data_IF_935227738144
#
_entry.id   IF_935227738144
#
_cell.length_a   1.000
_cell.length_b   1.000
_cell.length_c   1.000
_cell.angle_alpha   90.00
_cell.angle_beta   90.00
_cell.angle_gamma   90.00
#
_symmetry.space_group_name_H-M   'P 1'
#
loop_
_entity.id
_entity.type
_entity.pdbx_description
1 polymer ?
#
# COMPACT_ATOMS: atom_id res chain seq x y z
N UNK A 1 8.01 1.08 12.14
CA UNK A 1 9.02 -0.38 12.40
C UNK A 1 8.19 -1.70 11.37
N UNK A 2 9.49 -1.64 10.70
CA UNK A 2 9.21 -3.39 9.89
C UNK A 2 8.76 -4.02 10.30
N UNK A 3 7.11 -4.41 9.42
CA UNK A 3 6.56 -5.68 10.11
C UNK A 3 6.79 -7.29 9.32
N UNK A 4 8.00 -7.49 9.77
CA UNK A 4 8.51 -8.79 9.88
C UNK A 4 7.48 -9.95 10.27
N UNK A 5 6.98 -10.14 8.92
CA UNK A 5 5.81 -11.18 8.92
C UNK A 5 6.39 -12.72 8.32
N UNK A 6 6.23 -13.63 8.92
CA UNK A 6 6.95 -14.89 8.59
C UNK A 6 5.58 -15.78 7.80
N UNK A 7 6.01 -16.62 6.87
CA UNK A 7 4.60 -17.20 6.56
C UNK A 7 4.34 -18.42 7.27
N UNK A 8 4.68 -18.73 8.61
CA UNK A 8 4.31 -19.56 9.50
C UNK A 8 3.00 -18.80 9.73
N UNK A 9 3.17 -17.52 10.35
CA UNK A 9 2.26 -16.28 10.89
C UNK A 9 1.11 -16.09 10.00
N UNK A 10 1.64 -16.23 8.65
CA UNK A 10 0.21 -16.55 7.67
C UNK A 10 0.04 -17.74 7.32
N UNK A 11 0.03 -18.84 7.77
CA UNK A 11 -0.23 -20.09 7.07
C UNK A 11 -1.13 -20.71 8.87
N UNK A 12 -0.57 -19.94 9.90
CA UNK A 12 -1.33 -19.93 11.16
C UNK A 12 -3.04 -19.22 10.65
N UNK A 13 -3.02 -18.28 10.45
CA UNK A 13 -4.12 -17.67 9.92
C UNK A 13 -5.08 -18.03 8.91
N UNK A 14 -4.56 -18.56 8.02
CA UNK A 14 -5.05 -19.29 6.69
C UNK A 14 -6.00 -20.46 7.35
N UNK A 15 -4.83 -21.85 7.93
CA UNK A 15 -5.63 -22.36 8.28
C UNK A 15 -7.22 -22.40 9.67
N UNK A 16 -6.83 -20.86 9.93
CA UNK A 16 -8.01 -20.76 11.11
C UNK A 16 -9.15 -20.45 10.32
N UNK A 17 -9.06 -20.33 8.62
CA UNK A 17 -9.87 -19.71 7.95
C UNK A 17 -10.92 -19.96 6.64
N UNK A 18 -9.82 -21.55 6.35
CA UNK A 18 -10.08 -22.39 5.04
C UNK A 18 -10.00 -23.36 5.94
N UNK A 19 -11.10 -24.55 5.06
CA UNK A 19 -11.11 -26.30 5.12
C UNK A 19 -10.16 -26.43 5.23
N UNK A 20 -10.03 -27.83 6.14
CA UNK A 20 -8.76 -28.85 5.94
C UNK A 20 -8.93 -29.07 4.34
N UNK A 21 -9.82 -29.79 3.82
CA UNK A 21 -9.54 -30.28 2.07
C UNK A 21 -9.00 -29.13 1.41
N UNK A 22 -9.40 -27.54 1.44
CA UNK A 22 -8.46 -26.84 0.85
C UNK A 22 -7.62 -26.67 1.47
N UNK A 23 -7.03 -26.44 2.15
CA UNK A 23 -5.52 -26.44 2.82
C UNK A 23 -5.26 -27.20 2.66
N UNK A 24 -5.13 -28.79 2.89
CA UNK A 24 -4.18 -29.97 2.12
C UNK A 24 -4.38 -29.95 0.64
N UNK A 25 -5.69 -29.17 -0.13
CA UNK A 25 -4.92 -29.57 -1.89
C UNK A 25 -4.35 -27.79 -2.40
N UNK A 26 -4.01 -27.22 -1.06
CA UNK A 26 -3.08 -25.90 -1.60
C UNK A 26 -1.67 -26.34 -1.05
N UNK A 27 -1.44 -27.43 -0.24
CA UNK A 27 -0.14 -27.54 0.18
C UNK A 27 0.21 -28.75 -0.85
N UNK A 28 -0.66 -29.62 -1.30
CA UNK A 28 0.26 -30.66 -2.50
C UNK A 28 0.32 -29.57 -3.84
N UNK A 29 -0.91 -28.78 -4.15
CA UNK A 29 -0.05 -27.59 -4.89
C UNK A 29 1.11 -27.46 -4.97
N UNK A 30 1.61 -26.63 -3.27
CA UNK A 30 2.98 -26.13 -3.54
C UNK A 30 3.88 -27.15 -3.26
N UNK A 31 3.78 -28.55 -2.99
CA UNK A 31 4.96 -29.56 -3.04
C UNK A 31 4.98 -29.77 -4.74
N UNK A 32 4.08 -29.66 -5.60
CA UNK A 32 3.62 -29.73 -7.05
C UNK A 32 4.77 -28.46 -7.82
N UNK A 33 4.29 -27.72 -7.10
CA UNK A 33 5.01 -26.50 -7.88
C UNK A 33 6.77 -26.39 -7.56
N UNK A 34 7.30 -26.55 -6.09
CA UNK A 34 8.41 -26.73 -5.96
C UNK A 34 9.30 -27.61 -6.38
N UNK A 35 8.69 -29.11 -6.55
CA UNK A 35 9.35 -30.17 -7.14
C UNK A 35 9.68 -30.44 -8.86
N UNK A 36 8.72 -29.89 -9.54
CA UNK A 36 8.65 -28.99 -10.75
C UNK A 36 9.53 -28.01 -11.06
N UNK A 37 9.26 -26.72 -10.17
CA UNK A 37 10.10 -25.44 -10.09
C UNK A 37 8.97 -25.20 -11.82
N UNK A 38 7.82 -25.53 -11.65
CA UNK A 38 6.70 -25.11 -12.28
C UNK A 38 5.84 -23.86 -12.74
N UNK A 39 6.53 -22.78 -13.53
CA UNK A 39 5.62 -21.57 -13.43
C UNK A 39 4.35 -21.32 -14.15
N UNK A 40 4.17 -22.79 -14.92
CA UNK A 40 2.58 -22.42 -15.23
C UNK A 40 1.34 -23.14 -14.35
N UNK A 41 2.17 -23.88 -13.23
CA UNK A 41 1.20 -24.78 -12.44
C UNK A 41 0.95 -23.46 -11.19
N UNK A 42 2.31 -22.99 -10.75
CA UNK A 42 2.19 -22.26 -10.54
C UNK A 42 0.88 -20.87 -10.35
N UNK A 43 1.09 -20.34 -11.85
CA UNK A 43 -0.18 -19.36 -12.20
C UNK A 43 -1.61 -20.30 -12.56
N UNK A 44 -1.69 -21.21 -12.57
CA UNK A 44 -3.07 -21.96 -12.55
C UNK A 44 -3.05 -22.16 -10.95
N UNK A 45 -2.72 -22.61 -10.30
CA UNK A 45 -3.19 -22.56 -8.64
C UNK A 45 -3.36 -21.42 -7.71
N UNK A 46 -2.28 -20.25 -8.51
CA UNK A 46 -2.79 -18.53 -7.99
C UNK A 46 -4.11 -18.18 -8.17
N UNK A 47 -4.23 -18.49 -9.81
CA UNK A 47 -6.12 -18.37 -10.27
C UNK A 47 -7.11 -19.19 -10.01
N UNK A 48 -6.78 -20.60 -9.90
CA UNK A 48 -7.82 -21.43 -9.47
C UNK A 48 -8.62 -21.80 -7.60
N UNK A 49 -7.41 -20.60 -6.83
CA UNK A 49 -7.54 -20.34 -5.66
C UNK A 49 -8.69 -19.56 -5.33
N UNK A 50 -9.41 -18.73 -6.29
CA UNK A 50 -10.69 -18.14 -6.63
C UNK A 50 -12.54 -19.22 -6.59
N UNK A 51 -11.93 -20.54 -6.71
CA UNK A 51 -12.43 -21.23 -7.11
C UNK A 51 -12.76 -22.06 -6.20
N UNK A 52 -11.92 -22.03 -4.97
CA UNK A 52 -12.03 -22.92 -3.86
C UNK A 52 -12.27 -21.81 -2.38
N UNK A 53 -12.09 -20.68 -2.83
CA UNK A 53 -11.96 -19.36 -1.53
C UNK A 53 -12.90 -18.50 -1.99
N UNK A 54 -14.09 -18.16 -1.53
CA UNK A 54 -15.09 -17.12 -2.05
C UNK A 54 -14.17 -15.34 -1.88
N UNK A 55 -14.41 -15.07 -2.53
CA UNK A 55 -13.65 -13.43 -2.89
C UNK A 55 -14.15 -12.22 -1.81
N UNK A 56 -14.91 -12.70 -0.80
CA UNK A 56 -15.77 -11.74 0.22
C UNK A 56 -15.58 -12.10 1.10
N UNK A 57 -15.03 -13.12 1.73
CA UNK A 57 -14.70 -13.74 2.95
C UNK A 57 -13.87 -12.91 3.65
N UNK A 58 -14.04 -12.22 4.43
CA UNK A 58 -13.02 -11.35 5.51
C UNK A 58 -12.44 -12.50 6.51
N UNK A 59 -11.28 -12.08 7.01
CA UNK A 59 -10.51 -13.17 7.98
C UNK A 59 -10.94 -13.55 9.02
N UNK A 60 -11.44 -13.87 9.97
CA UNK A 60 -11.29 -14.37 11.29
C UNK A 60 -10.41 -14.16 12.05
N UNK A 61 -10.13 -13.16 13.12
CA UNK A 61 -8.35 -12.79 13.56
C UNK A 61 -8.68 -13.22 14.82
N UNK A 62 -8.11 -13.80 15.80
CA UNK A 62 -7.60 -13.80 17.15
C UNK A 62 -7.89 -12.73 17.94
N UNK A 63 -8.18 -12.40 18.61
CA UNK A 63 -8.33 -11.31 19.56
C UNK A 63 -6.83 -10.90 20.26
N UNK A 64 -5.96 -11.92 19.83
CA UNK A 64 -4.13 -11.02 20.22
C UNK A 64 -3.69 -10.11 19.22
N UNK A 65 -3.85 -8.97 20.14
CA UNK A 65 -3.14 -7.50 19.27
C UNK A 65 -1.35 -7.97 19.05
N UNK A 66 -1.40 -8.00 17.57
CA UNK A 66 -0.21 -8.12 17.23
C UNK A 66 -0.18 -6.98 15.66
N UNK A 67 1.29 -6.81 15.67
CA UNK A 67 1.05 -5.61 14.19
C UNK A 67 0.70 -6.16 12.90
N UNK A 68 0.93 -7.35 13.04
CA UNK A 68 0.62 -8.12 11.44
C UNK A 68 -1.06 -8.42 11.94
N UNK A 69 -1.58 -8.80 12.91
CA UNK A 69 -3.05 -8.63 12.98
C UNK A 69 -3.50 -7.20 12.50
N UNK A 70 -3.19 -6.11 13.51
CA UNK A 70 -3.72 -4.48 13.23
C UNK A 70 -2.88 -4.13 11.89
N UNK A 71 -2.58 -4.71 10.84
CA UNK A 71 -1.72 -4.32 9.19
C UNK A 71 -3.11 -5.71 8.69
N UNK A 72 -3.35 -6.88 8.98
CA UNK A 72 -4.87 -7.40 8.58
C UNK A 72 -5.84 -6.55 8.16
N UNK A 73 -6.48 -6.51 9.87
CA UNK A 73 -7.91 -5.63 9.69
C UNK A 73 -7.33 -3.68 8.82
N UNK A 74 -6.57 -3.30 8.49
CA UNK A 74 -6.67 -1.96 8.54
C UNK A 74 -6.86 -1.68 6.85
N UNK A 75 -6.29 -3.19 6.21
CA UNK A 75 -5.88 -3.92 5.00
C UNK A 75 -7.38 -4.58 4.64
N UNK A 76 -8.52 -4.37 5.01
CA UNK A 76 -9.36 -5.08 5.07
C UNK A 76 -9.19 -6.81 4.29
N UNK A 77 -8.29 -7.23 5.15
CA UNK A 77 -7.74 -8.68 4.22
C UNK A 77 -8.67 -9.71 4.36
N UNK A 78 -8.56 -9.95 2.93
CA UNK A 78 -9.67 -11.16 2.78
C UNK A 78 -9.23 -12.51 2.83
N UNK A 79 -9.59 -13.30 2.64
CA UNK A 79 -8.99 -14.64 2.79
C UNK A 79 -8.11 -15.62 1.68
N UNK A 80 -8.76 -15.12 0.64
CA UNK A 80 -8.51 -15.41 -1.34
C UNK A 80 -7.24 -14.45 -0.81
N UNK A 81 -7.17 -13.10 -0.72
CA UNK A 81 -5.64 -12.76 -0.90
C UNK A 81 -4.59 -13.18 0.02
N UNK A 82 -4.99 -13.26 0.88
CA UNK A 82 -3.79 -13.98 2.30
C UNK A 82 -3.51 -15.23 1.74
N UNK A 83 -4.17 -15.84 1.30
CA UNK A 83 -3.86 -17.50 0.85
C UNK A 83 -3.08 -17.21 -0.91
N UNK A 84 -2.98 -16.56 -1.89
CA UNK A 84 -2.70 -15.85 -2.92
C UNK A 84 -1.05 -15.36 -2.06
N UNK A 85 -0.84 -14.65 -1.27
CA UNK A 85 0.21 -14.44 -0.88
C UNK A 85 1.13 -15.07 -0.14
N UNK A 86 0.70 -16.50 0.79
CA UNK A 86 0.91 -17.29 1.34
C UNK A 86 1.95 -18.23 0.25
N UNK A 87 0.98 -18.43 -0.56
CA UNK A 87 1.58 -19.45 -2.07
C UNK A 87 3.01 -18.70 -2.55
N UNK A 88 2.68 -17.43 -3.03
CA UNK A 88 3.77 -16.92 -3.27
C UNK A 88 4.88 -16.45 -2.25
N UNK A 89 4.79 -16.64 -0.70
CA UNK A 89 5.76 -16.25 -0.17
C UNK A 89 6.34 -17.95 0.24
N UNK A 90 5.45 -19.05 0.19
CA UNK A 90 6.36 -20.27 0.65
C UNK A 90 6.82 -20.43 -0.99
N UNK A 91 6.70 -20.37 -2.38
CA UNK A 91 7.69 -20.21 -3.35
C UNK A 91 8.72 -19.97 -3.57
N UNK A 92 8.70 -18.40 -3.03
CA UNK A 92 10.02 -17.43 -3.07
C UNK A 92 11.03 -18.38 -1.93
N UNK A 93 10.51 -18.57 -0.85
CA UNK A 93 10.99 -18.96 0.60
C UNK A 93 11.68 -19.98 -0.11
N UNK A 94 11.75 -21.47 -1.02
CA UNK A 94 12.14 -22.26 -1.34
C UNK A 94 13.23 -21.85 -2.24
N UNK A 95 13.14 -20.74 -3.18
CA UNK A 95 14.17 -20.86 -4.13
C UNK A 95 13.70 -19.67 -4.87
N UNK A 96 14.07 -18.76 -4.38
CA UNK A 96 14.30 -17.34 -4.87
C UNK A 96 14.25 -17.28 -5.93
N UNK A 97 15.54 -17.47 -6.36
CA UNK A 97 16.35 -17.72 -7.93
C UNK A 97 15.50 -17.75 -8.84
N UNK A 98 14.84 -18.90 -8.73
CA UNK A 98 14.13 -19.33 -9.77
C UNK A 98 12.80 -19.22 -9.68
N UNK A 99 11.90 -18.74 -8.57
CA UNK A 99 10.62 -18.40 -8.52
C UNK A 99 10.43 -16.94 -8.63
N UNK A 100 11.53 -15.67 -8.24
CA UNK A 100 11.24 -14.41 -8.77
C UNK A 100 10.67 -14.00 -10.52
N UNK A 101 11.35 -14.56 -11.04
CA UNK A 101 10.74 -14.23 -12.23
C UNK A 101 9.71 -14.73 -12.48
N UNK A 102 9.04 -15.99 -12.46
CA UNK A 102 8.12 -16.45 -12.30
C UNK A 102 7.07 -15.59 -11.61
N UNK A 103 7.05 -15.70 -10.55
CA UNK A 103 6.11 -14.11 -9.76
C UNK A 103 6.09 -13.30 -10.91
N UNK A 104 7.48 -12.35 -10.89
CA UNK A 104 7.14 -10.86 -11.45
C UNK A 104 6.32 -11.44 -12.92
N UNK A 105 6.14 -12.56 -13.81
CA UNK A 105 5.47 -12.72 -14.75
C UNK A 105 3.95 -13.45 -14.84
N UNK A 106 3.76 -14.09 -13.53
CA UNK A 106 2.60 -13.97 -12.92
C UNK A 106 1.47 -12.56 -13.26
N UNK A 107 2.21 -11.81 -12.75
CA UNK A 107 1.86 -10.36 -12.17
C UNK A 107 1.43 -9.83 -12.85
N UNK A 108 2.25 -9.72 -14.19
CA UNK A 108 2.12 -9.34 -15.03
C UNK A 108 1.08 -9.71 -16.20
N UNK A 109 0.19 -10.55 -15.93
CA UNK A 109 -0.77 -11.05 -16.60
C UNK A 109 -2.09 -11.51 -15.43
N UNK A 110 -1.98 -11.02 -13.95
CA UNK A 110 -2.65 -10.67 -13.45
C UNK A 110 -3.89 -10.61 -13.60
N UNK A 111 -4.88 -11.19 -12.97
CA UNK A 111 -6.37 -10.25 -12.97
C UNK A 111 -6.49 -9.01 -12.20
N UNK A 112 -7.27 -8.05 -11.99
CA UNK A 112 -7.35 -6.58 -11.40
C UNK A 112 -7.39 -6.88 -9.57
N UNK A 113 -8.24 -8.65 -9.14
CA UNK A 113 -7.91 -8.99 -7.69
C UNK A 113 -6.98 -9.51 -7.24
N UNK A 114 -6.23 -10.69 -7.95
CA UNK A 114 -4.98 -10.94 -8.36
C UNK A 114 -3.56 -10.04 -8.02
N UNK A 115 -3.69 -8.61 -8.40
CA UNK A 115 -2.68 -7.56 -8.72
C UNK A 115 -2.86 -6.99 -7.54
N UNK A 116 -3.92 -6.40 -6.71
CA UNK A 116 -4.54 -5.97 -5.57
C UNK A 116 -4.46 -6.90 -4.92
N UNK A 117 -4.47 -8.05 -4.62
CA UNK A 117 -3.96 -8.78 -3.48
C UNK A 117 -2.51 -8.82 -3.73
N UNK A 118 -1.68 -9.08 -4.50
CA UNK A 118 -0.09 -8.86 -4.85
C UNK A 118 0.05 -7.36 -4.34
N UNK A 119 -0.45 -6.31 -4.97
CA UNK A 119 0.01 -4.97 -4.03
C UNK A 119 -0.28 -4.59 -2.68
N UNK A 120 -1.41 -4.83 -2.52
CA UNK A 120 -1.42 -4.84 -0.66
C UNK A 120 -0.53 -5.41 0.33
N UNK A 121 -0.23 -6.65 -0.01
CA UNK A 121 0.70 -7.22 0.76
C UNK A 121 2.07 -7.53 0.38
N UNK A 122 2.63 -7.41 -0.47
CA UNK A 122 4.00 -6.86 -1.31
C UNK A 122 5.10 -6.83 -0.15
N UNK A 123 4.70 -6.41 1.02
CA UNK A 123 5.98 -5.87 1.78
C UNK A 123 6.50 -6.82 2.76
N UNK A 124 5.22 -8.66 2.67
CA UNK A 124 5.37 -9.76 3.08
C UNK A 124 5.79 -10.89 2.54
N UNK A 125 6.88 -10.39 1.00
CA UNK A 125 7.22 -11.29 0.27
C UNK A 125 8.63 -11.49 0.43
N UNK A 126 9.27 -12.50 0.56
CA UNK A 126 10.78 -12.73 0.48
C UNK A 126 11.40 -11.91 -0.68
N UNK A 127 12.51 -11.08 -0.23
CA UNK A 127 12.93 -10.19 -1.51
C UNK A 127 11.38 -9.33 -1.95
N UNK A 128 10.99 -8.44 -1.40
CA UNK A 128 9.98 -7.70 -1.80
C UNK A 128 10.41 -6.67 -3.30
N UNK A 129 11.64 -6.32 -2.94
CA UNK A 129 12.50 -4.99 -3.49
C UNK A 129 12.38 -5.57 -4.90
N UNK A 130 12.66 -6.77 -5.34
CA UNK A 130 12.80 -7.22 -6.49
C UNK A 130 11.27 -7.03 -7.75
N UNK A 131 10.29 -6.87 -6.49
CA UNK A 131 8.80 -6.17 -7.26
C UNK A 131 8.65 -4.77 -6.96
N UNK A 132 9.68 -3.96 -6.64
CA UNK A 132 9.67 -2.12 -6.40
C UNK A 132 9.27 -1.76 -8.09
N UNK A 133 9.17 -1.90 -8.79
CA UNK A 133 8.92 -2.05 -10.32
C UNK A 133 7.81 -2.65 -10.34
N UNK A 134 6.65 -3.01 -9.79
CA UNK A 134 5.16 -3.44 -10.23
C UNK A 134 4.35 -2.46 -9.20
N UNK A 135 5.25 -2.13 -8.35
CA UNK A 135 4.24 -1.29 -7.17
C UNK A 135 4.13 0.35 -8.19
N UNK A 136 5.35 0.58 -8.35
CA UNK A 136 5.91 2.24 -9.41
C UNK A 136 4.83 1.97 -10.33
N UNK A 137 4.75 0.85 -11.33
CA UNK A 137 3.39 0.56 -12.41
C UNK A 137 2.26 0.77 -11.70
N UNK A 138 2.00 0.35 -10.72
CA UNK A 138 0.43 0.30 -10.21
C UNK A 138 -0.31 1.95 -10.01
N UNK A 139 1.21 2.74 -9.76
CA UNK A 139 1.09 4.02 -9.60
C UNK A 139 -0.03 4.57 -10.99
N UNK A 140 0.34 4.41 -12.44
CA UNK A 140 0.14 4.77 -13.15
C UNK A 140 -1.25 4.43 -13.80
N UNK A 141 -1.88 3.37 -13.53
CA UNK A 141 -3.35 3.22 -13.54
C UNK A 141 -4.35 4.35 -13.01
N UNK A 142 -5.26 4.24 -13.34
CA UNK A 142 -6.72 5.13 -13.13
C UNK A 142 -8.00 4.26 -12.37
N UNK A 143 -7.50 2.89 -12.11
CA UNK A 143 -8.26 1.95 -11.29
C UNK A 143 -8.65 2.16 -9.81
N UNK A 144 -9.24 3.12 -9.91
CA UNK A 144 -9.03 3.38 -8.02
C UNK A 144 -8.39 2.14 -6.99
N UNK A 145 -8.93 0.69 -7.44
CA UNK A 145 -8.87 -0.21 -6.29
C UNK A 145 -7.18 -0.94 -6.47
N UNK A 146 -6.77 -0.66 -7.70
CA UNK A 146 -5.28 -1.02 -7.85
C UNK A 146 -4.31 -0.06 -7.52
N UNK A 147 -4.70 1.29 -7.17
CA UNK A 147 -3.67 2.10 -6.97
C UNK A 147 -3.89 2.37 -5.22
N UNK A 148 -5.42 2.35 -4.90
CA UNK A 148 -5.54 2.41 -3.66
C UNK A 148 -4.71 0.92 -2.59
N UNK A 149 -4.98 -0.01 -3.40
CA UNK A 149 -3.74 -1.17 -2.93
C UNK A 149 -2.50 -1.36 -2.41
N UNK A 150 -1.73 -0.08 -3.28
CA UNK A 150 -0.58 -0.32 -2.81
C UNK A 150 -0.06 1.20 -2.02
N UNK A 151 -1.05 2.49 -2.31
CA UNK A 151 -0.69 3.95 -1.81
C UNK A 151 -1.57 3.99 -0.29
N UNK A 152 -2.60 3.33 0.00
CA UNK A 152 -3.76 3.25 1.17
C UNK A 152 -3.21 2.48 2.12
N UNK A 153 -3.10 2.31 3.84
CA UNK A 153 -2.86 1.48 4.35
C UNK A 153 -1.23 0.89 4.47
N UNK A 154 -0.52 1.35 3.25
CA UNK A 154 0.82 0.71 3.12
C UNK A 154 1.96 1.12 2.95
N UNK A 155 2.66 0.14 3.94
CA UNK A 155 3.75 1.20 4.06
C UNK A 155 5.42 0.33 3.22
N UNK A 156 5.19 -0.09 2.40
CA UNK A 156 5.67 -0.12 1.15
C UNK A 156 6.20 0.65 0.31
N UNK A 157 5.45 1.96 -0.01
CA UNK A 157 5.63 3.30 -0.49
C UNK A 157 6.76 3.94 -0.06
N UNK A 158 6.86 4.18 1.16
CA UNK A 158 7.35 4.87 2.31
C UNK A 158 9.15 4.68 2.51
N UNK A 159 8.60 2.95 2.73
CA UNK A 159 9.99 2.28 2.51
C UNK A 159 11.22 2.20 1.37
N UNK A 160 10.40 2.17 0.15
CA UNK A 160 11.01 1.32 -1.16
C UNK A 160 10.96 2.55 -1.97
N UNK A 161 9.97 3.30 -1.79
CA UNK A 161 9.74 4.48 -3.21
C UNK A 161 11.34 5.43 -2.67
N UNK A 162 11.61 6.00 -3.99
CA UNK A 162 12.59 7.81 -3.95
C UNK A 162 11.17 8.72 -3.79
N UNK A 163 12.17 9.93 -3.60
CA UNK A 163 11.30 10.47 -3.11
C UNK A 163 10.29 11.13 -4.89
N UNK A 164 10.70 10.81 -5.78
CA UNK A 164 10.16 11.11 -7.12
C UNK A 164 8.93 10.52 -7.42
N UNK A 165 9.16 8.84 -6.68
CA UNK A 165 8.06 7.90 -7.14
C UNK A 165 6.93 8.04 -6.14
N UNK A 166 7.04 8.72 -4.71
CA UNK A 166 6.80 9.20 -3.50
C UNK A 166 6.02 10.77 -3.89
N UNK A 167 6.36 11.40 -4.44
CA UNK A 167 5.96 12.94 -4.49
C UNK A 167 4.43 12.05 -5.66
N UNK A 168 5.12 11.19 -6.55
CA UNK A 168 4.06 10.90 -8.14
C UNK A 168 2.78 10.16 -7.12
N UNK A 169 2.88 8.96 -6.38
CA UNK A 169 2.20 8.75 -5.69
C UNK A 169 1.04 10.10 -4.78
N UNK A 170 1.70 10.59 -3.79
CA UNK A 170 0.84 11.64 -3.31
C UNK A 170 -0.04 12.48 -3.73
N UNK A 171 0.85 13.17 -4.96
CA UNK A 171 0.31 14.02 -5.79
C UNK A 171 -1.18 13.42 -6.79
N UNK A 172 -0.83 12.28 -6.86
CA UNK A 172 -2.54 11.26 -7.40
C UNK A 172 -3.08 11.11 -7.23
N UNK A 173 -3.11 10.17 -5.50
CA UNK A 173 -4.17 10.45 -4.93
C UNK A 173 -4.53 11.26 -4.08
N UNK A 174 -3.79 12.81 -4.38
CA UNK A 174 -5.05 14.11 -4.01
C UNK A 174 -5.90 14.13 -5.13
N UNK A 175 -5.17 14.28 -6.59
CA UNK A 175 -5.98 14.09 -7.89
C UNK A 175 -7.16 13.45 -8.13
N UNK A 176 -6.69 11.90 -7.49
CA UNK A 176 -7.97 10.67 -7.54
C UNK A 176 -8.74 11.13 -6.80
N UNK A 177 -8.67 12.04 -5.51
CA UNK A 177 -9.47 12.09 -4.34
C UNK A 177 -9.59 11.01 -3.23
N UNK A 178 -8.30 10.10 -3.30
CA UNK A 178 -8.43 9.17 -2.56
C UNK A 178 -8.08 9.72 -1.14
N UNK A 179 -8.58 9.37 -0.16
CA UNK A 179 -8.41 9.94 1.28
C UNK A 179 -6.57 9.66 1.96
N UNK A 180 -6.36 10.59 2.15
CA UNK A 180 -5.44 11.19 1.98
C UNK A 180 -4.80 10.75 3.50
N UNK A 181 -5.65 10.88 4.22
CA UNK A 181 -5.79 10.32 6.14
C UNK A 181 -4.66 8.49 6.39
N UNK A 182 -5.39 7.73 4.85
CA UNK A 182 -4.59 6.62 5.02
C UNK A 182 -3.46 6.64 4.26
N UNK A 183 -2.30 7.40 3.44
CA UNK A 183 -1.62 7.23 3.46
C UNK A 183 -0.75 7.51 4.50
N UNK A 184 0.49 6.16 4.94
CA UNK A 184 1.11 6.19 6.20
C UNK A 184 2.34 6.73 6.18
N UNK A 185 3.05 7.21 7.18
CA UNK A 185 4.11 8.28 7.40
C UNK A 185 4.36 9.19 6.48
N UNK A 186 3.41 10.13 5.36
CA UNK A 186 3.49 10.99 5.19
C UNK A 186 4.43 12.45 5.80
N UNK A 187 4.34 12.58 6.70
CA UNK A 187 5.28 13.69 7.56
C UNK A 187 7.12 12.88 7.42
N UNK A 188 7.20 11.73 7.65
CA UNK A 188 8.35 11.62 7.41
C UNK A 188 9.17 11.24 6.07
N UNK A 189 8.44 11.11 4.96
CA UNK A 189 8.59 11.04 3.53
C UNK A 189 8.11 12.69 2.62
N UNK A 190 7.79 13.31 3.34
CA UNK A 190 7.91 14.93 3.11
C UNK A 190 9.27 15.58 2.62
N UNK A 191 9.16 16.38 1.58
CA UNK A 191 10.61 16.67 0.97
C UNK A 191 10.22 18.31 1.06
N UNK A 192 11.18 18.88 0.26
CA UNK A 192 10.97 20.07 -0.36
C UNK A 192 10.57 20.54 -1.73
N UNK A 193 10.98 19.25 -2.87
CA UNK A 193 10.08 19.69 -4.01
C UNK A 193 8.43 19.04 -3.83
N UNK A 194 7.85 17.88 -3.19
CA UNK A 194 6.62 17.79 -2.43
C UNK A 194 5.95 18.96 -2.15
N UNK A 195 6.59 19.91 -1.28
CA UNK A 195 6.02 21.16 -0.79
C UNK A 195 5.63 22.22 -1.51
N UNK A 196 7.25 22.56 -2.29
CA UNK A 196 6.82 23.15 -3.13
C UNK A 196 5.78 22.49 -4.64
N UNK A 197 5.27 21.87 -4.63
CA UNK A 197 4.26 21.54 -5.95
C UNK A 197 3.34 21.42 -4.65
N UNK A 198 3.14 21.50 -3.57
CA UNK A 198 1.79 21.41 -3.16
C UNK A 198 1.55 23.24 -2.86
N UNK A 199 2.38 23.88 -2.33
CA UNK A 199 1.83 25.03 -2.41
C UNK A 199 1.82 25.83 -4.13
N UNK A 200 2.76 25.25 -5.24
CA UNK A 200 2.70 25.42 -6.23
C UNK A 200 0.38 25.29 -6.94
N UNK A 201 0.13 23.67 -6.40
CA UNK A 201 -1.02 23.35 -6.83
C UNK A 201 -2.36 24.14 -6.12
N UNK A 202 -1.80 24.62 -4.34
CA UNK A 202 -2.42 25.53 -3.90
C UNK A 202 -3.26 26.90 -4.28
N UNK A 203 -2.06 27.62 -4.89
CA UNK A 203 -1.97 28.78 -5.99
C UNK A 203 -2.96 28.72 -6.60
N UNK A 204 -2.71 27.82 -7.51
CA UNK A 204 -3.83 27.80 -8.83
C UNK A 204 -5.12 27.24 -8.68
N UNK A 205 -5.37 26.40 -7.36
CA UNK A 205 -7.02 26.06 -7.05
C UNK A 205 -7.54 27.62 -6.57
N UNK A 206 -6.63 28.29 -5.44
CA UNK A 206 -7.10 29.48 -4.46
C UNK A 206 -7.22 30.56 -5.64
N UNK A 207 -6.84 30.57 -7.36
CA UNK A 207 -6.85 32.09 -8.12
C UNK A 207 -7.83 31.05 -8.80
N UNK A 208 -8.55 30.06 -8.83
CA UNK A 208 -9.65 29.45 -9.88
C UNK A 208 -11.02 29.23 -8.38
N UNK A 209 -10.64 30.03 -7.21
CA UNK A 209 -11.52 29.98 -6.28
C UNK A 209 -12.10 28.21 -5.96
N UNK A 210 -11.24 27.33 -5.97
CA UNK A 210 -11.75 26.17 -5.63
C UNK A 210 -11.24 25.68 -4.31
N UNK A 211 -11.54 24.63 -3.73
CA UNK A 211 -10.92 24.39 -2.55
C UNK A 211 -10.17 23.46 -2.73
N UNK A 212 -9.12 23.76 -1.40
CA UNK A 212 -7.93 22.44 -1.12
C UNK A 212 -8.03 20.87 -0.43
N UNK A 213 -8.10 20.44 -0.49
CA UNK A 213 -8.32 18.98 0.61
C UNK A 213 -7.33 19.74 1.89
N UNK A 214 -7.97 19.68 3.12
CA UNK A 214 -6.92 20.18 4.34
C UNK A 214 -5.94 19.18 4.22
N UNK A 215 -6.24 18.12 4.01
CA UNK A 215 -4.38 16.91 4.70
C UNK A 215 -3.87 16.79 3.32
N UNK A 216 -3.69 17.47 2.08
CA UNK A 216 -3.33 18.08 1.23
C UNK A 216 -1.57 18.25 1.34
N UNK A 217 -1.65 19.31 2.59
CA UNK A 217 -0.68 20.07 3.51
C UNK A 217 -0.02 19.28 4.51
N UNK A 218 -0.83 17.94 4.84
CA UNK A 218 0.27 17.27 5.31
C UNK A 218 1.65 17.50 5.59
N UNK A 219 2.28 17.32 4.29
CA UNK A 219 4.01 17.20 4.05
C UNK A 219 4.23 18.65 4.35
N UNK A 220 4.10 19.35 4.52
CA UNK A 220 4.46 20.80 4.62
C UNK A 220 5.13 21.04 5.99
N UNK A 221 4.63 21.16 7.15
CA UNK A 221 5.40 21.02 8.15
C UNK A 221 6.44 21.07 8.37
N UNK A 222 7.31 20.53 7.86
CA UNK A 222 8.80 20.20 7.95
C UNK A 222 10.05 21.12 7.56
N UNK A 223 8.71 22.07 6.41
CA UNK A 223 9.46 22.68 4.88
C UNK A 223 8.50 24.33 5.51
N UNK A 224 8.22 24.58 6.35
CA UNK A 224 7.73 26.49 6.67
C UNK A 224 9.41 27.25 6.54
N UNK A 225 8.90 28.04 5.19
CA UNK A 225 10.00 29.17 4.87
C UNK A 225 9.41 29.86 3.65
N UNK A 226 9.62 30.95 4.02
CA UNK A 226 9.14 32.04 2.93
C UNK A 226 7.74 31.68 2.52
N UNK A 227 7.71 31.45 1.17
CA UNK A 227 6.04 31.37 0.26
C UNK A 227 5.01 30.40 1.18
N UNK A 228 5.75 29.35 1.91
CA UNK A 228 4.78 28.09 2.89
C UNK A 228 4.57 29.39 3.88
N UNK A 229 5.06 30.13 4.91
CA UNK A 229 4.79 30.96 5.89
C UNK A 229 3.72 31.37 5.42
N UNK A 230 3.64 32.53 4.24
CA UNK A 230 2.35 32.75 4.05
C UNK A 230 1.32 32.04 3.63
N UNK A 231 1.19 30.95 2.95
CA UNK A 231 0.00 29.79 2.70
C UNK A 231 -0.22 29.50 4.32
N UNK A 232 0.74 29.39 5.13
CA UNK A 232 0.08 28.59 5.85
C UNK A 232 -0.70 29.74 6.83
N UNK A 233 -0.54 31.48 6.94
CA UNK A 233 -1.40 32.52 7.46
C UNK A 233 -2.60 32.65 6.40
N UNK A 234 -2.95 32.04 5.44
CA UNK A 234 -3.77 32.38 4.88
C UNK A 234 -4.75 31.01 5.48
N UNK A 235 -3.98 30.24 5.52
CA UNK A 235 -5.17 28.77 5.92
C UNK A 235 -5.72 29.53 7.31
N UNK A 236 -4.85 29.78 8.06
CA UNK A 236 -5.07 30.35 9.90
C UNK A 236 -6.66 31.45 9.51
N UNK A 237 -6.67 32.57 8.36
CA UNK A 237 -7.55 33.63 8.15
C UNK A 237 -8.78 32.95 7.18
N UNK A 238 -8.76 31.75 7.01
CA UNK A 238 -10.11 30.79 6.08
C UNK A 238 -10.81 31.12 7.20
N UNK A 239 -11.92 31.11 6.41
CA UNK A 239 -13.29 31.27 7.26
C UNK A 239 -13.83 29.65 7.59
N UNK A 240 -13.05 28.72 6.76
CA UNK A 240 -13.22 27.09 6.71
C UNK A 240 -12.35 26.53 7.51
N UNK A 241 -13.20 26.09 8.70
CA UNK A 241 -12.74 25.67 9.89
C UNK A 241 -11.95 24.59 9.89
N UNK A 242 -11.78 23.95 8.86
CA UNK A 242 -11.42 22.76 7.82
C UNK A 242 -9.28 23.11 7.87
N UNK A 243 -9.41 24.42 6.84
CA UNK A 243 -8.28 24.71 6.44
C UNK A 243 -8.04 25.64 7.79
N UNK A 244 -8.39 26.27 8.51
CA UNK A 244 -7.21 26.91 9.83
C UNK A 244 -7.05 25.73 10.78
N UNK A 245 -7.46 24.34 10.63
CA UNK A 245 -6.96 23.41 11.61
C UNK A 245 -5.35 22.70 10.55
N UNK A 246 -5.94 23.03 9.23
CA UNK A 246 -4.84 22.06 8.65
C UNK A 246 -3.75 23.52 8.58
N UNK A 247 -3.30 24.57 8.81
CA UNK A 247 -2.75 25.34 8.85
C UNK A 247 -2.17 25.58 10.58
N UNK A 248 -2.76 25.39 11.19
CA UNK A 248 -2.46 25.05 12.52
C UNK A 248 -1.63 23.97 12.99
N UNK A 249 -2.12 23.03 12.32
CA UNK A 249 -1.26 21.15 12.88
C UNK A 249 -0.26 21.35 12.06
N UNK A 250 0.29 22.22 10.41
CA UNK A 250 1.66 22.70 9.91
C UNK A 250 2.30 23.38 11.01
N UNK A 251 1.81 24.49 11.76
CA UNK A 251 2.73 25.20 12.05
C UNK A 251 2.84 24.64 13.72
N UNK A 252 2.21 23.84 14.18
CA UNK A 252 2.54 22.93 15.49
C UNK A 252 3.48 22.00 15.33
N UNK A 253 3.44 21.42 14.04
CA UNK A 253 4.59 20.36 13.86
C UNK A 253 5.83 21.04 12.87
N UNK A 254 5.79 22.22 13.22
CA UNK A 254 6.76 23.24 12.94
C UNK A 254 8.03 22.50 13.26
N UNK A 255 9.71 22.21 12.62
CA UNK A 255 10.74 22.54 13.54
C UNK A 255 11.02 23.82 13.79
N UNK A 256 10.84 24.83 13.01
CA UNK A 256 11.10 26.39 12.94
C UNK A 256 10.49 27.07 14.07
N UNK A 257 10.40 28.13 15.17
CA UNK A 257 10.00 28.56 16.40
C UNK A 257 9.47 29.89 15.58
N UNK A 258 9.48 30.26 14.01
CA UNK A 258 8.63 31.44 13.27
C UNK A 258 7.29 30.55 12.48
#
# INVERSE_FOLDING_TARGET
>A
MILAVTSKEVENVIRGNISDETFQWLMDRLKTIISERSGKVLFMTYSLLSSKIPDNDLLILTLQESPFNSFLIRQHARILELTRIYLLMRVLEEDEKTFTPKVATLIQVADKGELVAFLKFLIFLPNHEAFTHVAVEALRTNIATVFDAISLNNPFPAQYFNDQQWNQMYLKAAFMQRDLSMIMDVETKANKDLTRIISDYAHERWAASRDVDPLFWRPVAGFLDGGLLNDMERLLKSDQRAEQLAGALCCLQAASPE
#
